data_IF_690014830031
#
_entry.id   IF_690014830031
#
_cell.length_a   1.000
_cell.length_b   1.000
_cell.length_c   1.000
_cell.angle_alpha   90.00
_cell.angle_beta   90.00
_cell.angle_gamma   90.00
#
_symmetry.space_group_name_H-M   'P 1'
#
loop_
_entity.id
_entity.type
_entity.pdbx_description
1 polymer ?
#
# COMPACT_ATOMS: atom_id res chain seq x y z
N UNK A 1 6.48 32.22 -2.39
CA UNK A 1 6.60 31.09 -3.47
C UNK A 1 4.73 30.75 -3.20
N UNK A 2 3.95 31.07 -4.59
CA UNK A 2 3.08 30.97 -4.12
C UNK A 2 2.29 28.94 -4.01
N UNK A 3 1.51 28.72 -2.67
CA UNK A 3 1.53 27.60 -2.14
C UNK A 3 0.67 27.02 -3.69
N UNK A 4 -0.12 27.55 -4.53
CA UNK A 4 -0.83 26.63 -5.42
C UNK A 4 0.31 25.86 -6.35
N UNK A 5 0.67 26.67 -6.82
CA UNK A 5 1.98 26.29 -7.48
C UNK A 5 3.55 25.37 -7.12
N UNK A 6 3.60 25.56 -5.70
CA UNK A 6 4.12 24.84 -4.85
C UNK A 6 3.32 23.25 -5.08
N UNK A 7 2.02 23.39 -4.78
CA UNK A 7 1.54 21.87 -4.39
C UNK A 7 1.04 21.33 -5.54
N UNK A 8 1.10 21.76 -7.17
CA UNK A 8 1.13 21.71 -8.61
C UNK A 8 2.89 20.81 -8.78
N UNK A 9 3.63 21.37 -8.62
CA UNK A 9 5.01 20.76 -8.74
C UNK A 9 5.03 19.30 -7.63
N UNK A 10 4.64 19.62 -6.49
CA UNK A 10 4.73 18.18 -5.53
C UNK A 10 4.07 16.93 -6.18
N UNK A 11 2.84 17.27 -6.11
CA UNK A 11 2.11 16.28 -6.96
C UNK A 11 2.52 15.87 -8.55
N UNK A 12 3.13 16.56 -9.31
CA UNK A 12 3.72 16.01 -10.28
C UNK A 12 4.94 15.22 -9.74
N UNK A 13 6.06 15.93 -8.99
CA UNK A 13 6.98 15.23 -8.35
C UNK A 13 6.70 13.91 -8.07
N UNK A 14 5.16 13.72 -7.20
CA UNK A 14 4.81 12.64 -6.91
C UNK A 14 4.33 11.57 -7.85
N UNK A 15 3.72 11.76 -8.96
CA UNK A 15 3.77 11.04 -9.63
C UNK A 15 4.61 10.36 -11.04
N UNK A 16 5.88 10.85 -11.09
CA UNK A 16 7.03 10.90 -11.62
C UNK A 16 7.36 9.99 -10.81
N UNK A 17 7.26 9.81 -9.20
CA UNK A 17 8.44 9.30 -8.67
C UNK A 17 7.82 7.51 -8.27
N UNK A 18 6.20 7.45 -8.35
CA UNK A 18 5.49 6.69 -8.47
C UNK A 18 5.53 5.95 -10.04
N UNK A 19 5.58 6.23 -10.71
CA UNK A 19 5.76 5.50 -12.16
C UNK A 19 7.21 5.04 -12.13
N UNK A 20 8.26 5.83 -11.54
CA UNK A 20 9.83 5.22 -11.75
C UNK A 20 9.52 3.58 -10.71
N UNK A 21 8.75 4.17 -9.32
CA UNK A 21 8.66 2.62 -8.43
C UNK A 21 8.03 2.10 -9.26
N UNK A 22 7.44 1.88 -10.08
CA UNK A 22 6.72 0.74 -10.87
C UNK A 22 7.65 0.42 -11.80
N UNK A 23 8.50 1.02 -12.82
CA UNK A 23 9.54 0.62 -13.74
C UNK A 23 10.65 -0.19 -12.88
N UNK A 24 10.93 0.36 -12.12
CA UNK A 24 12.42 -0.48 -11.14
C UNK A 24 11.58 -1.45 -10.43
N UNK A 25 10.30 -2.21 -10.23
CA UNK A 25 9.66 -3.37 -10.17
C UNK A 25 9.83 -4.25 -11.00
N UNK A 26 8.93 -4.03 -11.98
CA UNK A 26 8.90 -4.36 -13.60
C UNK A 26 9.93 -4.60 -14.32
N UNK A 27 11.19 -3.91 -14.25
CA UNK A 27 12.41 -4.43 -14.60
C UNK A 27 13.14 -5.32 -13.35
N UNK A 28 12.67 -6.08 -11.99
CA UNK A 28 12.94 -6.96 -11.65
C UNK A 28 12.20 -8.08 -11.66
N UNK A 29 11.69 -8.30 -12.86
CA UNK A 29 10.29 -9.05 -13.05
C UNK A 29 8.99 -8.89 -12.18
N UNK A 30 8.36 -8.07 -11.39
CA UNK A 30 8.29 -8.37 -10.89
C UNK A 30 6.33 -7.29 -11.49
N UNK A 31 5.03 -8.72 -11.31
CA UNK A 31 4.04 -8.18 -11.62
C UNK A 31 3.44 -6.88 -10.86
N UNK A 32 2.90 -5.80 -11.49
CA UNK A 32 2.68 -4.69 -10.83
C UNK A 32 1.13 -4.13 -11.34
N UNK A 33 0.22 -4.02 -10.65
CA UNK A 33 -1.19 -2.92 -10.72
C UNK A 33 -1.36 -2.43 -9.76
N UNK A 34 -2.22 -1.29 -10.47
CA UNK A 34 -2.99 -0.37 -9.38
C UNK A 34 -3.76 -0.75 -8.60
N UNK A 35 -3.44 -0.57 -7.02
CA UNK A 35 -4.37 -1.43 -6.03
C UNK A 35 -5.94 -0.19 -5.88
N UNK A 36 -7.03 -0.75 -6.33
CA UNK A 36 -8.54 -0.16 -6.22
C UNK A 36 -9.13 -0.07 -5.07
N UNK A 37 -8.54 -0.63 -3.72
CA UNK A 37 -9.49 -0.54 -2.92
C UNK A 37 -9.11 0.30 -1.89
N UNK A 38 -9.45 0.98 -0.97
CA UNK A 38 -8.90 1.48 0.42
C UNK A 38 -9.33 0.90 1.12
N UNK A 39 -8.50 1.18 2.88
CA UNK A 39 -9.36 0.62 4.14
C UNK A 39 -9.95 1.71 4.78
N UNK A 40 -11.27 1.40 4.79
CA UNK A 40 -12.52 2.14 6.37
C UNK A 40 -11.92 1.63 7.40
N UNK A 41 -10.93 2.90 8.23
CA UNK A 41 -11.09 2.35 9.51
C UNK A 41 -11.95 3.30 10.25
N UNK A 42 -12.61 2.47 11.29
CA UNK A 42 -13.66 3.10 12.67
C UNK A 42 -13.10 2.86 13.75
N UNK A 43 -13.17 3.67 14.90
CA UNK A 43 -12.52 3.45 15.97
C UNK A 43 -14.09 3.73 16.87
N UNK A 44 -14.11 2.53 17.52
CA UNK A 44 -15.50 2.32 18.62
C UNK A 44 -14.67 2.69 19.98
N UNK A 45 -15.21 3.69 20.70
CA UNK A 45 -15.03 4.22 21.78
C UNK A 45 -15.72 2.75 22.95
N UNK A 46 -14.75 2.06 23.54
CA UNK A 46 -14.89 0.82 24.23
C UNK A 46 -15.05 1.89 25.62
N UNK A 47 -16.39 1.79 25.71
CA UNK A 47 -17.21 2.18 27.26
C UNK A 47 -17.47 1.69 27.95
N UNK A 48 -16.29 1.23 29.45
CA UNK A 48 -16.43 0.22 30.27
C UNK A 48 -18.04 -0.03 30.52
N UNK A 49 -18.51 -0.75 32.07
CA UNK A 49 -19.63 -0.73 32.72
C UNK A 49 -20.20 0.30 33.35
N UNK A 50 -19.49 1.49 33.44
CA UNK A 50 -19.45 2.64 34.58
C UNK A 50 -19.70 3.70 33.34
N UNK A 51 -19.65 3.25 32.07
CA UNK A 51 -19.45 4.94 31.22
C UNK A 51 -18.29 5.83 31.48
N UNK A 52 -17.32 4.89 31.24
CA UNK A 52 -15.75 5.60 31.54
C UNK A 52 -15.04 4.77 30.29
N UNK A 53 -14.25 6.08 29.55
CA UNK A 53 -13.48 5.63 28.59
C UNK A 53 -12.33 4.50 29.34
N UNK A 54 -12.70 3.10 29.13
CA UNK A 54 -11.49 1.70 29.42
C UNK A 54 -10.13 2.47 28.88
N UNK A 55 -9.25 2.57 29.74
CA UNK A 55 -7.90 3.08 29.99
C UNK A 55 -7.35 1.70 29.39
N UNK A 56 -6.89 1.81 27.39
CA UNK A 56 -6.95 1.20 26.97
C UNK A 56 -7.00 0.40 25.69
N UNK A 57 -7.57 1.16 24.44
CA UNK A 57 -7.78 0.52 23.70
C UNK A 57 -9.37 0.78 23.09
N UNK A 58 -9.81 1.26 22.26
CA UNK A 58 -10.96 1.43 21.57
C UNK A 58 -10.38 0.27 20.09
N UNK A 59 -11.52 -0.73 19.73
CA UNK A 59 -11.90 -2.03 18.58
C UNK A 59 -11.00 -0.94 17.41
N UNK A 60 -10.51 -1.14 16.71
CA UNK A 60 -10.12 -0.83 14.98
C UNK A 60 -10.82 -1.71 14.76
N UNK A 61 -12.26 -0.82 14.16
CA UNK A 61 -13.00 -1.98 12.83
C UNK A 61 -12.62 -1.67 11.36
N UNK A 62 -12.16 -2.09 10.52
CA UNK A 62 -11.93 -2.15 9.46
C UNK A 62 -12.52 -2.33 7.95
N UNK A 63 -12.75 -2.23 7.14
CA UNK A 63 -13.49 -3.20 5.75
C UNK A 63 -12.83 -2.33 4.59
N UNK A 64 -12.41 -3.17 3.75
CA UNK A 64 -11.84 -2.67 2.35
C UNK A 64 -13.35 -1.97 1.80
N UNK A 65 -13.23 -0.83 1.11
CA UNK A 65 -13.77 0.06 0.55
C UNK A 65 -13.53 0.27 -0.67
N UNK A 66 -14.18 0.30 -2.37
CA UNK A 66 -13.48 1.01 -2.93
C UNK A 66 -13.47 2.20 -3.20
N UNK A 67 -11.98 2.52 -4.21
CA UNK A 67 -11.20 3.56 -4.25
C UNK A 67 -12.13 4.45 -5.02
N UNK A 68 -12.39 6.15 -4.35
CA UNK A 68 -13.23 6.52 -4.67
C UNK A 68 -12.70 7.26 -6.16
N UNK A 69 -14.05 7.48 -6.95
CA UNK A 69 -13.33 7.97 -8.28
C UNK A 69 -12.87 9.56 -8.20
N UNK A 70 -11.92 10.15 -8.51
CA UNK A 70 -11.49 11.46 -8.51
C UNK A 70 -12.20 12.24 -9.73
N UNK A 71 -13.19 13.32 -9.44
CA UNK A 71 -14.13 14.10 -10.45
C UNK A 71 -12.66 14.69 -11.38
N UNK A 72 -12.64 14.99 -12.30
CA UNK A 72 -12.26 15.89 -12.89
C UNK A 72 -12.63 17.18 -13.60
N UNK A 73 -13.37 17.57 -13.71
CA UNK A 73 -14.51 18.39 -14.16
C UNK A 73 -15.85 17.84 -15.08
N UNK A 74 -16.77 18.66 -15.76
CA UNK A 74 -17.78 18.02 -16.45
C UNK A 74 -16.82 17.84 -17.41
N UNK A 75 -17.62 17.02 -18.19
CA UNK A 75 -16.96 16.23 -19.85
C UNK A 75 -15.73 15.20 -19.74
N UNK A 76 -14.78 15.74 -18.70
CA UNK A 76 -13.39 14.47 -18.23
C UNK A 76 -14.68 13.20 -17.79
N UNK A 77 -13.70 12.40 -18.29
CA UNK A 77 -13.88 10.82 -17.93
C UNK A 77 -13.40 10.90 -16.20
N UNK A 78 -13.59 10.26 -15.55
CA UNK A 78 -13.58 10.44 -14.05
C UNK A 78 -11.79 9.71 -14.02
N UNK A 79 -11.31 10.35 -13.76
CA UNK A 79 -10.20 9.74 -13.40
C UNK A 79 -9.75 8.59 -12.05
N UNK A 80 -9.67 6.81 -11.83
CA UNK A 80 -10.17 5.93 -10.99
C UNK A 80 -9.23 6.97 -9.95
N UNK A 81 -9.55 6.89 -8.65
CA UNK A 81 -8.97 7.23 -7.24
C UNK A 81 -7.94 6.24 -7.67
N UNK A 82 -6.67 6.09 -6.43
CA UNK A 82 -5.75 5.16 -6.66
C UNK A 82 -6.39 4.71 -5.00
N UNK A 83 -6.43 3.41 -4.70
CA UNK A 83 -6.53 2.96 -3.60
C UNK A 83 -5.52 3.05 -2.53
N UNK A 84 -5.50 2.24 -1.68
CA UNK A 84 -4.29 2.20 -0.67
C UNK A 84 -3.70 0.49 -0.17
N UNK A 85 -2.70 0.35 -0.44
CA UNK A 85 -1.55 0.69 -1.25
C UNK A 85 -1.83 1.40 -2.21
N UNK A 86 -0.89 2.23 -2.80
CA UNK A 86 -0.31 2.96 -4.10
C UNK A 86 -0.35 2.00 -5.18
N UNK A 87 0.17 0.03 -5.03
CA UNK A 87 0.39 -0.66 -5.84
C UNK A 87 0.32 -2.40 -5.25
N UNK A 88 -0.69 -3.21 -6.11
CA UNK A 88 0.11 -4.26 -5.64
C UNK A 88 0.74 -4.92 -6.71
N UNK A 89 2.01 -5.68 -6.00
CA UNK A 89 3.31 -6.61 -6.74
C UNK A 89 3.08 -8.01 -6.60
N UNK A 90 3.16 -8.58 -7.26
CA UNK A 90 3.83 -10.22 -7.22
C UNK A 90 5.29 -10.37 -8.10
N UNK A 91 5.58 -10.97 -6.95
CA UNK A 91 7.54 -11.21 -6.78
C UNK A 91 7.44 -12.83 -7.68
N UNK A 92 8.91 -13.07 -8.28
CA UNK A 92 8.61 -14.01 -9.74
C UNK A 92 8.89 -15.10 -9.01
N UNK A 93 8.69 -15.70 -7.81
CA UNK A 93 8.87 -16.86 -7.69
C UNK A 93 7.90 -17.55 -7.91
N UNK A 94 6.31 -16.90 -8.20
CA UNK A 94 5.57 -17.82 -9.68
C UNK A 94 5.88 -18.76 -10.59
N UNK A 95 6.78 -18.06 -11.29
CA UNK A 95 7.06 -18.83 -12.36
C UNK A 95 8.00 -20.34 -12.02
N UNK A 96 9.05 -20.13 -11.15
CA UNK A 96 9.77 -21.24 -10.49
C UNK A 96 8.58 -22.12 -9.35
N UNK A 97 7.41 -21.87 -9.09
CA UNK A 97 6.15 -22.64 -8.49
C UNK A 97 5.57 -23.11 -9.52
N UNK A 98 5.37 -22.37 -10.84
CA UNK A 98 4.50 -23.47 -11.82
C UNK A 98 5.52 -24.45 -12.50
N UNK A 99 7.15 -23.86 -13.01
CA UNK A 99 7.33 -25.02 -13.29
C UNK A 99 8.17 -25.96 -12.48
N UNK A 100 8.13 -25.96 -11.08
CA UNK A 100 8.36 -27.22 -10.31
C UNK A 100 7.06 -27.93 -9.35
N UNK A 101 6.20 -27.35 -10.12
CA UNK A 101 4.58 -28.55 -9.74
C UNK A 101 4.51 -29.60 -10.26
N UNK A 102 5.12 -29.57 -11.17
CA UNK A 102 5.11 -31.25 -11.66
C UNK A 102 6.42 -32.38 -10.85
N UNK A 103 7.22 -31.50 -10.15
CA UNK A 103 8.13 -32.39 -9.35
C UNK A 103 8.52 -32.02 -7.82
N UNK A 104 7.37 -31.13 -6.83
CA UNK A 104 6.95 -30.99 -5.49
C UNK A 104 5.71 -31.52 -5.45
N UNK A 105 5.60 -32.71 -4.72
CA UNK A 105 4.37 -33.70 -4.47
C UNK A 105 3.38 -32.77 -3.85
N UNK A 106 3.75 -31.78 -2.84
CA UNK A 106 3.32 -30.30 -2.31
C UNK A 106 3.73 -29.02 -2.47
N UNK A 107 3.32 -28.08 -2.69
CA UNK A 107 3.58 -26.48 -3.07
C UNK A 107 3.48 -26.18 -1.68
N UNK A 108 4.86 -25.69 -1.09
CA UNK A 108 5.39 -25.23 -0.16
C UNK A 108 3.73 -24.28 0.69
N UNK A 109 3.32 -23.84 1.56
CA UNK A 109 2.78 -22.87 2.23
C UNK A 109 3.73 -21.92 2.02
N UNK A 110 2.85 -20.85 0.91
CA UNK A 110 3.93 -19.21 1.18
C UNK A 110 4.37 -18.49 -0.31
N UNK A 111 3.83 -19.59 -1.15
CA UNK A 111 4.78 -19.38 -2.51
C UNK A 111 3.87 -18.35 -3.51
N UNK A 112 2.77 -17.64 -3.10
CA UNK A 112 2.50 -16.41 -3.65
C UNK A 112 2.81 -15.29 -2.48
N UNK A 113 4.09 -14.35 -2.92
CA UNK A 113 3.64 -13.12 -2.16
C UNK A 113 3.56 -12.14 -2.76
N UNK A 114 2.34 -11.68 -2.51
CA UNK A 114 1.45 -10.58 -2.74
C UNK A 114 1.82 -9.47 -2.23
N UNK A 115 2.03 -8.42 -2.79
CA UNK A 115 3.25 -7.55 -1.73
C UNK A 115 2.19 -6.35 -1.82
N UNK A 116 2.16 -5.50 -0.50
CA UNK A 116 1.25 -4.00 -0.90
C UNK A 116 2.85 -3.24 -1.24
N UNK A 117 2.60 -1.74 -2.26
CA UNK A 117 3.37 -1.17 -2.34
C UNK A 117 3.15 0.38 -1.98
N UNK A 118 3.36 1.09 -1.08
CA UNK A 118 2.92 2.23 -0.96
C UNK A 118 4.35 3.29 -0.94
N UNK A 119 3.89 4.24 -1.87
CA UNK A 119 4.88 4.99 -2.65
C UNK A 119 5.51 6.38 -1.98
N UNK A 120 6.12 7.07 -0.82
CA UNK A 120 6.58 7.98 0.06
C UNK A 120 8.18 8.09 -0.30
N UNK A 121 8.59 9.83 -1.03
CA UNK A 121 9.32 10.15 -1.54
C UNK A 121 10.46 10.28 -0.03
N UNK A 122 9.41 10.69 1.17
CA UNK A 122 10.32 10.72 2.02
C UNK A 122 10.34 9.46 3.06
N UNK A 123 9.60 8.43 2.69
CA UNK A 123 9.92 7.01 3.22
C UNK A 123 9.21 6.83 4.79
N UNK A 124 8.06 7.92 4.63
CA UNK A 124 7.21 7.57 6.31
C UNK A 124 5.86 7.95 5.89
N UNK A 125 5.40 7.06 6.61
CA UNK A 125 3.84 6.55 6.65
C UNK A 125 3.27 7.53 7.58
N UNK A 126 2.20 8.60 7.24
CA UNK A 126 1.28 9.09 8.40
C UNK A 126 0.67 8.07 9.45
N UNK A 127 0.33 8.11 10.62
CA UNK A 127 -0.39 7.37 11.48
C UNK A 127 -1.62 7.25 10.93
N UNK A 128 -1.91 7.44 10.08
CA UNK A 128 -4.03 6.63 9.67
C UNK A 128 -3.27 5.60 8.18
N UNK A 129 -2.21 5.92 7.60
CA UNK A 129 -1.57 4.89 6.91
C UNK A 129 -0.63 3.11 7.39
N UNK A 130 -0.07 4.27 8.67
CA UNK A 130 0.50 2.71 9.27
C UNK A 130 -1.05 2.26 9.96
N UNK A 131 -1.86 2.54 10.32
CA UNK A 131 -2.91 2.03 10.73
C UNK A 131 -3.41 0.69 10.18
N UNK A 132 -3.61 1.19 8.61
CA UNK A 132 -4.19 0.99 7.26
C UNK A 132 -3.24 -0.22 6.75
N UNK A 133 -1.85 0.01 6.91
CA UNK A 133 -0.90 -0.99 6.70
C UNK A 133 -0.82 -2.49 7.82
N UNK A 134 -1.46 -1.62 9.28
CA UNK A 134 -1.11 -2.89 9.70
C UNK A 134 -2.16 -3.85 9.87
N UNK A 135 -3.36 -2.79 9.52
CA UNK A 135 -4.88 -3.58 9.15
C UNK A 135 -4.87 -5.28 8.51
N UNK A 136 -4.19 -4.66 6.86
CA UNK A 136 -4.11 -5.12 5.75
C UNK A 136 -3.18 -6.41 6.16
N UNK A 137 -2.03 -6.31 6.50
CA UNK A 137 -1.21 -7.67 7.19
C UNK A 137 -1.86 -8.31 8.10
N UNK A 138 -2.16 -7.86 9.13
CA UNK A 138 -3.41 -8.44 10.07
C UNK A 138 -4.23 -9.66 9.17
N UNK A 139 -5.13 -8.86 8.53
CA UNK A 139 -6.22 -9.48 7.55
C UNK A 139 -5.54 -10.71 6.37
N UNK A 140 -4.00 -10.59 6.29
CA UNK A 140 -3.65 -11.49 5.84
C UNK A 140 -4.12 -10.84 3.96
N UNK A 141 -4.53 -9.98 3.70
CA UNK A 141 -4.94 -9.03 2.14
C UNK A 141 -3.54 -9.21 1.52
N UNK A 142 -2.41 -8.70 2.41
CA UNK A 142 -0.64 -8.72 1.73
C UNK A 142 -0.31 -9.85 2.36
N UNK A 143 1.01 -10.65 2.22
CA UNK A 143 1.58 -10.71 2.86
C UNK A 143 3.07 -10.25 3.11
N UNK A 144 3.22 -9.24 2.42
CA UNK A 144 4.48 -7.80 3.45
C UNK A 144 3.75 -6.76 2.57
N UNK A 145 3.99 -5.86 2.86
CA UNK A 145 3.95 -4.33 2.45
C UNK A 145 5.12 -3.58 2.41
N UNK A 146 5.35 -3.13 1.57
CA UNK A 146 6.95 -2.36 1.22
C UNK A 146 6.41 -1.12 1.00
N UNK A 147 7.49 0.29 1.65
CA UNK A 147 7.02 1.54 1.74
C UNK A 147 8.45 2.15 0.42
N UNK A 148 8.25 2.15 -0.41
CA UNK A 148 9.47 2.88 -1.42
C UNK A 148 9.61 4.28 -1.22
N UNK A 149 10.85 4.73 -1.16
CA UNK A 149 11.25 6.35 -0.95
C UNK A 149 12.34 6.13 -1.69
N UNK A 150 13.25 7.48 -1.97
CA UNK A 150 14.32 7.79 -2.52
C UNK A 150 15.00 7.59 -1.48
N UNK A 151 16.19 6.87 -2.43
CA UNK A 151 17.68 6.79 -1.93
C UNK A 151 18.13 7.78 -2.13
N UNK A 152 20.02 7.71 -0.87
CA UNK A 152 20.80 8.93 -0.97
C UNK A 152 20.97 9.59 -2.19
N UNK A 153 21.62 8.42 -3.08
CA UNK A 153 21.79 8.48 -4.53
C UNK A 153 20.82 8.87 -5.68
N UNK A 154 21.07 9.66 -6.54
CA UNK A 154 20.23 10.38 -7.32
C UNK A 154 19.44 9.50 -8.09
N UNK A 155 18.22 8.84 -8.13
CA UNK A 155 17.20 7.97 -8.79
C UNK A 155 17.47 6.80 -7.87
N UNK A 156 18.10 5.99 -7.43
CA UNK A 156 18.06 5.48 -6.38
C UNK A 156 16.67 5.20 -5.72
N UNK A 157 16.30 3.99 -5.61
CA UNK A 157 14.81 4.02 -4.87
C UNK A 157 15.65 2.66 -3.39
N UNK A 158 15.14 2.96 -2.71
CA UNK A 158 15.39 2.06 -1.12
C UNK A 158 13.65 1.37 -0.56
N UNK A 159 13.59 0.05 -0.59
CA UNK A 159 12.53 -0.57 -0.30
C UNK A 159 12.51 -0.95 1.64
N UNK A 160 11.16 -0.40 2.29
CA UNK A 160 11.57 -0.54 3.85
C UNK A 160 10.04 -1.76 4.08
N UNK A 161 10.53 -3.01 4.38
CA UNK A 161 9.43 -3.61 4.81
C UNK A 161 8.50 -2.94 6.16
N UNK A 162 7.28 -2.82 6.18
CA UNK A 162 6.24 -2.19 7.21
C UNK A 162 6.25 -3.75 8.55
N UNK A 163 7.05 -3.42 9.29
CA UNK A 163 7.37 -4.72 10.45
C UNK A 163 5.82 -4.88 10.99
N UNK A 164 5.29 -5.98 11.39
CA UNK A 164 4.10 -6.39 12.70
C UNK A 164 4.85 -5.72 13.39
N UNK A 165 4.17 -4.52 14.29
CA UNK A 165 4.30 -4.50 15.89
C UNK A 165 4.03 -5.55 16.24
N UNK A 166 5.60 -5.98 17.42
CA UNK A 166 5.88 -6.38 18.08
C UNK A 166 4.82 -6.15 19.51
#
# INVERSE_FOLDING_TARGET
MDKKIQGKKNRAAGTRFERKVREDLESKGWIVSKWMNNVGLQKENSIDVCGIPAEGGGFIYGKLIPAKHRFRGPGIPMSMGTGFPDFVAISENWYLIHSLKPLLSTIPKGLKIVYGIEVKSNGYLDKEEKEKCMWLLKKNIFSNILIASKGEKRGEIKYKEVKHGN
#
